data_IF_653612203820
#
_entry.id   IF_653612203820
#
_cell.length_a   1.000
_cell.length_b   1.000
_cell.length_c   1.000
_cell.angle_alpha   90.00
_cell.angle_beta   90.00
_cell.angle_gamma   90.00
#
_symmetry.space_group_name_H-M   'P 1'
#
loop_
_entity.id
_entity.type
_entity.pdbx_description
1 polymer ?
#
# COMPACT_ATOMS: atom_id res chain seq x y z
N UNK A 1 -15.86 -7.73 0.21
CA UNK A 1 -14.03 -7.53 -0.14
C UNK A 1 -14.17 -5.84 0.28
N UNK A 2 -13.34 -5.86 1.58
CA UNK A 2 -12.54 -4.88 1.59
C UNK A 2 -11.91 -4.11 0.33
N UNK A 3 -12.72 -3.08 -0.15
CA UNK A 3 -12.12 -2.48 -0.53
C UNK A 3 -11.20 -1.55 -0.30
N UNK A 4 -9.59 -1.63 -1.33
CA UNK A 4 -8.26 -1.43 -1.27
C UNK A 4 -9.00 -0.03 -1.55
N UNK A 5 -8.93 1.38 -0.73
CA UNK A 5 -8.87 2.66 -1.30
C UNK A 5 -7.65 3.45 -0.81
N UNK A 6 -7.82 4.61 -1.25
CA UNK A 6 -6.84 6.06 -0.53
C UNK A 6 -6.50 6.06 0.46
N UNK A 7 -7.74 6.02 1.24
CA UNK A 7 -7.62 5.98 2.82
C UNK A 7 -7.36 4.66 3.67
N UNK A 8 -7.08 3.77 2.94
CA UNK A 8 -6.97 2.84 3.51
C UNK A 8 -4.68 2.69 3.98
N UNK A 9 -5.07 2.36 5.22
CA UNK A 9 -3.32 2.64 5.60
C UNK A 9 -2.58 0.82 4.91
N UNK A 10 -1.19 1.64 4.59
CA UNK A 10 -0.23 0.32 4.56
C UNK A 10 -0.45 -0.91 5.49
N UNK A 11 -0.84 -0.27 6.69
CA UNK A 11 -0.50 -1.64 7.59
C UNK A 11 -1.61 -2.29 7.19
N UNK A 12 -2.74 -1.65 7.36
CA UNK A 12 -3.77 -2.00 6.92
C UNK A 12 -3.86 -3.27 5.43
N UNK A 13 -3.38 -2.69 4.31
CA UNK A 13 -3.30 -2.90 3.12
C UNK A 13 -2.06 -4.86 3.42
N UNK A 14 -1.45 -4.64 4.18
CA UNK A 14 -0.37 -5.71 4.69
C UNK A 14 -0.93 -6.83 5.50
N UNK A 15 -1.96 -6.45 6.55
CA UNK A 15 -2.69 -7.01 7.06
C UNK A 15 -4.06 -8.02 6.22
N UNK A 16 -4.53 -7.34 5.59
CA UNK A 16 -5.35 -7.65 4.19
C UNK A 16 -4.85 -9.13 3.37
N UNK A 17 -3.73 -8.39 2.91
CA UNK A 17 -2.54 -9.75 2.28
C UNK A 17 -0.96 -9.36 2.57
N UNK A 18 -0.26 -10.53 3.41
CA UNK A 18 1.13 -10.30 3.91
C UNK A 18 1.66 -9.60 2.34
N UNK A 19 1.41 -10.63 1.48
CA UNK A 19 1.93 -10.60 -0.08
C UNK A 19 1.94 -9.30 -0.42
N UNK A 20 1.47 -8.41 -0.14
CA UNK A 20 0.71 -6.54 -0.48
C UNK A 20 2.19 -5.93 -0.56
N UNK A 21 3.12 -6.43 0.72
CA UNK A 21 4.01 -6.06 1.10
C UNK A 21 5.58 -5.67 0.07
N UNK A 22 5.59 -7.19 -0.50
CA UNK A 22 6.39 -7.16 -1.30
C UNK A 22 6.00 -6.04 -2.70
N UNK A 23 4.63 -5.98 -3.00
CA UNK A 23 4.64 -5.04 -3.95
C UNK A 23 4.73 -3.16 -3.67
N UNK A 24 4.12 -3.38 -2.68
CA UNK A 24 4.84 -1.90 -2.14
C UNK A 24 5.90 -1.59 -2.16
N UNK A 25 6.94 -2.63 -1.77
CA UNK A 25 8.31 -2.73 -1.80
C UNK A 25 8.40 -2.19 -3.37
N UNK A 26 8.34 -2.84 -4.46
CA UNK A 26 8.27 -2.61 -5.74
C UNK A 26 8.13 -1.59 -6.60
N UNK A 27 6.84 -0.94 -5.49
CA UNK A 27 6.29 0.72 -5.88
C UNK A 27 7.61 1.62 -5.07
N UNK A 28 8.72 1.00 -4.68
CA UNK A 28 9.22 2.17 -3.90
C UNK A 28 9.21 2.48 -2.35
N UNK A 29 8.26 1.67 -1.58
CA UNK A 29 8.21 1.98 -0.16
C UNK A 29 8.97 0.72 0.30
N UNK A 30 10.31 1.41 0.39
CA UNK A 30 11.22 -0.06 0.93
C UNK A 30 11.09 -0.19 2.44
N UNK A 31 10.66 1.22 2.90
CA UNK A 31 10.38 1.36 4.62
C UNK A 31 9.12 0.74 5.21
N UNK A 32 8.06 -0.76 4.38
CA UNK A 32 6.57 -1.13 4.91
C UNK A 32 6.62 -1.40 6.27
N UNK A 33 7.89 -1.90 6.67
CA UNK A 33 7.93 -2.23 8.27
C UNK A 33 7.83 -1.40 9.22
N UNK A 34 8.17 0.00 8.96
CA UNK A 34 8.50 0.82 10.01
C UNK A 34 6.63 1.03 10.26
N UNK A 35 6.87 1.04 12.19
CA UNK A 35 5.46 1.95 12.45
C UNK A 35 5.18 3.31 12.19
N UNK A 36 6.12 4.15 11.57
CA UNK A 36 5.29 5.22 10.89
C UNK A 36 4.90 4.61 8.97
N UNK A 37 5.26 4.06 8.56
CA UNK A 37 4.90 3.95 7.57
C UNK A 37 3.59 2.85 7.47
N UNK A 38 3.71 2.24 8.26
CA UNK A 38 2.32 1.27 8.30
C UNK A 38 1.24 1.97 9.25
N UNK A 39 1.36 3.70 9.74
CA UNK A 39 0.24 4.43 9.85
C UNK A 39 0.18 5.63 9.05
N UNK A 40 0.75 5.52 7.75
CA UNK A 40 0.28 6.26 6.63
C UNK A 40 -0.73 5.42 5.47
N UNK A 41 -1.51 6.67 5.10
CA UNK A 41 -2.51 6.29 4.15
C UNK A 41 -1.43 6.36 2.68
N UNK A 42 -2.45 5.05 2.25
CA UNK A 42 -1.98 4.56 0.48
C UNK A 42 -1.55 6.27 0.21
N UNK A 43 -2.67 6.43 -0.18
CA UNK A 43 -2.39 8.62 -0.65
C UNK A 43 -1.42 9.41 0.01
N UNK A 44 -1.26 9.08 1.42
CA UNK A 44 -0.22 10.14 2.32
C UNK A 44 1.26 9.60 1.34
N UNK A 45 1.67 8.41 1.80
CA UNK A 45 2.84 7.31 1.35
C UNK A 45 2.78 7.50 -0.13
N UNK A 46 2.04 7.34 -1.27
CA UNK A 46 2.02 7.84 -2.76
C UNK A 46 2.58 9.36 -2.56
N UNK A 47 2.00 10.69 -1.88
CA UNK A 47 2.74 11.37 -2.19
C UNK A 47 4.25 11.69 -1.94
N UNK A 48 4.29 11.46 -0.97
CA UNK A 48 6.08 11.21 -0.19
C UNK A 48 6.75 10.75 -1.03
N UNK A 49 6.72 10.13 -1.81
CA UNK A 49 7.42 9.05 -2.40
C UNK A 49 7.08 8.77 -4.36
N UNK A 50 6.04 10.14 -4.58
CA UNK A 50 5.82 10.18 -5.97
C UNK A 50 5.20 9.35 -7.04
N UNK A 51 4.43 8.38 -6.34
CA UNK A 51 3.80 7.07 -7.04
C UNK A 51 2.43 7.38 -7.20
N UNK A 52 2.30 6.99 -8.85
CA UNK A 52 0.65 6.99 -8.73
C UNK A 52 -0.18 5.91 -8.17
N UNK A 53 -0.73 7.00 -7.51
CA UNK A 53 -2.04 5.96 -6.37
C UNK A 53 -2.87 5.40 -7.01
N UNK A 54 -3.79 5.98 -7.99
CA UNK A 54 -4.30 4.73 -8.73
C UNK A 54 -4.07 3.56 -9.21
N UNK A 55 -2.67 3.30 -10.39
CA UNK A 55 -1.70 2.43 -10.37
C UNK A 55 -1.67 1.76 -8.95
N UNK A 56 -0.90 2.38 -8.13
CA UNK A 56 -0.88 1.11 -6.58
C UNK A 56 -2.29 0.71 -6.33
N UNK A 57 -3.07 1.04 -6.54
CA UNK A 57 -4.34 0.83 -5.70
C UNK A 57 -4.56 -0.62 -6.35
N UNK A 58 -4.60 -0.75 -7.86
CA UNK A 58 -4.68 -1.26 -9.12
C UNK A 58 -4.39 -2.45 -8.91
N UNK A 59 -2.77 -2.41 -8.54
CA UNK A 59 -1.33 -3.35 -8.18
C UNK A 59 -2.07 -4.14 -6.79
N UNK A 60 -2.58 -3.16 -6.02
CA UNK A 60 -2.64 -3.97 -4.63
C UNK A 60 -4.31 -4.67 -4.76
N UNK A 61 -5.26 -4.58 -5.29
CA UNK A 61 -6.75 -4.98 -5.67
C UNK A 61 -6.64 -6.38 -6.74
N UNK A 62 -5.61 -6.15 -7.69
CA UNK A 62 -5.80 -6.93 -8.45
C UNK A 62 -4.88 -8.66 -7.81
N UNK A 63 -4.92 -8.94 -7.21
CA UNK A 63 -4.62 -10.19 -6.25
C UNK A 63 -5.48 -10.93 -5.98
N UNK A 64 -6.02 -11.76 -7.14
CA UNK A 64 -7.14 -12.65 -6.57
C UNK A 64 -6.18 -14.16 -6.79
N UNK A 65 -5.78 -13.97 -5.87
CA UNK A 65 -5.47 -15.66 -5.17
C UNK A 65 -6.45 -16.20 -4.34
#
# INVERSE_FOLDING_TARGET
>A
MDKINKDTTVGEVIRMNPANAQKLMNFGMGCVGCPSAQSETLREASLVHGIDLDRLIKALSEDKN
#
